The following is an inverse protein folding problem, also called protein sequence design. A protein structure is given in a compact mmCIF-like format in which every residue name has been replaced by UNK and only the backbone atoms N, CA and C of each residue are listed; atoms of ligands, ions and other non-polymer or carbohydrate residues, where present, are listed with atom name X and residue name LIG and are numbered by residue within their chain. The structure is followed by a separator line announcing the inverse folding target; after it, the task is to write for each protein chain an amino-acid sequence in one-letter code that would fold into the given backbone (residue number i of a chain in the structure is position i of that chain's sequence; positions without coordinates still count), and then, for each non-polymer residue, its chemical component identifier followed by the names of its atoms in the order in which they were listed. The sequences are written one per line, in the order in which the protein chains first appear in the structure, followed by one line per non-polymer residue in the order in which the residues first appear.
data_IF_237538471443
#
_entry.id   IF_237538471443
#
_cell.length_a   1.000
_cell.length_b   1.000
_cell.length_c   1.000
_cell.angle_alpha   90.00
_cell.angle_beta   90.00
_cell.angle_gamma   90.00
#
_symmetry.space_group_name_H-M   'P 1'
#
loop_
_entity.id
_entity.type
_entity.pdbx_description
1 polymer ?
#
# COMPACT_ATOMS: atom_id res chain seq x y z
N UNK A 1 2.17 -25.64 1.77
CA UNK A 1 1.87 -24.44 1.92
C UNK A 1 1.73 -23.44 3.11
N UNK A 2 2.51 -22.55 3.39
CA UNK A 2 2.58 -21.93 4.32
C UNK A 2 1.54 -20.82 4.88
N UNK A 3 1.71 -20.47 6.22
CA UNK A 3 0.31 -19.13 7.00
C UNK A 3 0.52 -18.26 6.05
N UNK A 4 1.98 -17.66 5.47
CA UNK A 4 2.05 -16.09 4.62
C UNK A 4 0.96 -16.48 3.14
N UNK A 5 1.14 -17.39 2.88
CA UNK A 5 0.57 -18.40 1.63
C UNK A 5 -0.69 -18.32 1.29
N UNK A 6 -1.31 -19.20 2.39
CA UNK A 6 -2.41 -19.23 2.78
C UNK A 6 -3.32 -17.31 2.75
N UNK A 7 -2.63 -16.71 3.86
CA UNK A 7 -3.36 -15.24 4.09
C UNK A 7 -3.62 -14.27 2.80
N UNK A 8 -2.53 -14.68 1.93
CA UNK A 8 -2.11 -13.66 0.70
C UNK A 8 -3.27 -14.71 -0.07
N UNK A 9 -3.16 -15.72 -0.45
CA UNK A 9 -4.37 -16.37 -1.15
C UNK A 9 -5.89 -16.09 -0.85
N UNK A 10 -6.06 -15.79 0.76
CA UNK A 10 -7.68 -15.25 0.97
C UNK A 10 -7.80 -14.09 0.53
N UNK A 11 -6.60 -12.89 0.42
CA UNK A 11 -6.83 -11.86 0.29
C UNK A 11 -7.25 -11.52 -0.67
N UNK A 12 -6.86 -12.19 -2.01
CA UNK A 12 -6.88 -12.17 -3.74
C UNK A 12 -8.01 -12.61 -3.53
N UNK A 13 -8.74 -13.87 -3.32
CA UNK A 13 -9.95 -14.30 -3.26
C UNK A 13 -10.92 -14.04 -3.22
N UNK A 14 -10.73 -12.74 -1.65
CA UNK A 14 -11.64 -11.97 -1.08
C UNK A 14 -12.08 -10.98 -1.97
N UNK A 15 -11.29 -10.28 -2.50
CA UNK A 15 -10.80 -9.20 -4.10
C UNK A 15 -12.20 -9.59 -4.61
N UNK A 16 -11.58 -10.77 -5.35
CA UNK A 16 -12.37 -11.42 -6.85
C UNK A 16 -14.01 -11.72 -6.30
N UNK A 17 -14.49 -12.23 -4.86
CA UNK A 17 -15.64 -12.43 -4.46
C UNK A 17 -15.85 -10.57 -4.65
N UNK A 18 -15.61 -9.47 -3.91
CA UNK A 18 -16.35 -8.51 -3.95
C UNK A 18 -16.47 -8.02 -5.25
N UNK A 19 -15.35 -8.22 -6.52
CA UNK A 19 -15.34 -7.97 -7.89
C UNK A 19 -16.89 -8.59 -8.44
N UNK A 20 -16.88 -9.63 -8.22
CA UNK A 20 -17.94 -10.48 -9.04
C UNK A 20 -19.31 -10.33 -8.58
N UNK A 21 -19.44 -9.61 -7.22
CA UNK A 21 -20.82 -9.43 -6.73
C UNK A 21 -20.67 -8.35 -6.59
N UNK A 22 -20.10 -6.63 -6.81
CA UNK A 22 -20.11 -5.98 -6.16
C UNK A 22 -19.90 -4.67 -8.09
N UNK A 23 -20.20 -3.50 -8.02
CA UNK A 23 -20.26 -2.66 -9.19
C UNK A 23 -18.65 -2.47 -8.70
N UNK A 24 -17.22 -2.59 -8.89
CA UNK A 24 -16.38 -2.13 -8.03
C UNK A 24 -15.49 -0.91 -9.21
N UNK A 25 -15.09 0.02 -9.29
CA UNK A 25 -14.16 0.95 -9.69
C UNK A 25 -12.91 0.30 -9.63
N UNK A 26 -12.26 -0.21 -10.77
CA UNK A 26 -10.66 -1.16 -10.59
C UNK A 26 -10.16 -0.28 -10.45
N UNK A 27 -10.28 1.18 -10.59
CA UNK A 27 -8.92 2.46 -10.67
C UNK A 27 -9.06 2.82 -8.79
N UNK A 28 -9.50 2.20 -7.91
CA UNK A 28 -10.33 2.82 -6.83
C UNK A 28 -10.15 1.54 -5.32
N UNK A 29 -9.23 0.56 -6.32
CA UNK A 29 -8.92 -0.10 -5.30
C UNK A 29 -7.50 -0.04 -4.54
N UNK A 30 -7.53 -0.09 -2.80
CA UNK A 30 -6.87 0.33 -2.08
C UNK A 30 -6.27 -1.22 -1.26
N UNK A 31 -4.97 -0.53 -0.47
CA UNK A 31 -4.74 -1.95 0.41
C UNK A 31 -4.35 -1.34 1.46
N UNK A 32 -4.53 -1.74 2.73
CA UNK A 32 -4.40 -0.86 4.25
C UNK A 32 -4.09 -2.28 4.95
N UNK A 33 -2.99 -1.89 5.99
CA UNK A 33 -2.90 -3.11 7.13
C UNK A 33 -2.21 -2.61 8.20
N UNK A 34 -1.84 -2.87 9.38
CA UNK A 34 -2.14 -2.61 10.47
C UNK A 34 -0.38 -4.01 10.88
N UNK A 35 0.36 -3.39 11.51
CA UNK A 35 0.97 -4.45 12.33
C UNK A 35 1.72 -5.43 10.86
N UNK A 36 1.27 -6.70 11.94
CA UNK A 36 1.57 -8.06 10.37
C UNK A 36 1.03 -7.40 9.14
N UNK A 37 -0.36 -6.67 9.69
CA UNK A 37 -1.19 -6.27 8.14
C UNK A 37 -0.42 -5.50 7.31
N UNK A 38 0.14 -4.33 7.92
CA UNK A 38 1.28 -3.29 7.61
C UNK A 38 2.08 -3.95 6.51
N UNK A 39 2.96 -5.64 7.52
CA UNK A 39 4.40 -5.98 6.48
C UNK A 39 3.39 -7.07 5.55
N UNK A 40 1.86 -7.46 5.40
CA UNK A 40 1.30 -7.88 4.05
C UNK A 40 1.02 -6.93 3.34
N UNK A 41 0.97 -5.62 3.61
CA UNK A 41 0.26 -4.50 2.50
C UNK A 41 1.65 -4.34 2.03
N UNK A 42 3.07 -3.95 2.55
CA UNK A 42 4.48 -4.02 1.44
C UNK A 42 4.58 -5.07 1.02
N UNK A 43 3.91 -6.57 1.22
CA UNK A 43 4.10 -7.58 0.74
C UNK A 43 3.43 -8.10 -0.24
N UNK A 44 1.32 -8.00 -0.15
CA UNK A 44 0.72 -8.43 -1.35
C UNK A 44 1.11 -6.88 -2.86
N UNK A 45 1.05 -5.64 -2.29
CA UNK A 45 1.39 -4.54 -2.85
C UNK A 45 2.65 -5.15 -3.63
N UNK A 46 3.89 -5.28 -3.26
CA UNK A 46 4.88 -5.22 -4.43
C UNK A 46 4.72 -6.43 -4.74
N UNK A 47 3.88 -7.32 -4.46
CA UNK A 47 3.65 -8.94 -5.26
C UNK A 47 2.84 -8.48 -6.54
N UNK A 48 1.49 -7.59 -6.38
CA UNK A 48 0.59 -7.62 -7.22
C UNK A 48 0.06 -6.16 -7.69
N UNK A 49 1.61 -5.40 -8.08
CA UNK A 49 1.46 -3.71 -8.31
C UNK A 49 0.33 -3.15 -9.27
N UNK A 50 -0.11 -4.45 -10.16
CA UNK A 50 -1.54 -3.55 -10.98
C UNK A 50 -2.55 -3.14 -10.48
N UNK A 51 -2.38 -3.97 -9.15
CA UNK A 51 -4.55 -3.86 -8.81
C UNK A 51 -4.65 -2.51 -7.70
N UNK A 52 -3.10 -2.12 -7.02
CA UNK A 52 -3.47 -1.17 -5.91
C UNK A 52 -3.53 0.52 -7.16
N UNK A 53 -4.39 1.25 -6.73
CA UNK A 53 -3.96 2.67 -6.87
C UNK A 53 -3.68 3.19 -5.49
N UNK A 54 -3.62 2.79 -3.99
CA UNK A 54 -2.32 3.78 -3.36
C UNK A 54 -2.64 2.69 -2.44
N UNK A 55 -1.78 2.20 -1.74
CA UNK A 55 -1.40 1.51 -0.42
C UNK A 55 -1.30 2.31 0.99
N UNK A 56 -1.61 1.63 2.20
CA UNK A 56 -1.27 2.11 3.76
C UNK A 56 -0.76 1.42 4.91
N UNK A 57 0.50 1.38 4.53
CA UNK A 57 1.20 0.26 6.27
C UNK A 57 1.09 1.11 6.57
N UNK A 58 0.69 0.86 7.88
CA UNK A 58 0.29 1.15 9.42
C UNK A 58 1.45 0.28 10.40
N UNK A 59 2.20 1.00 11.01
CA UNK A 59 3.23 0.51 11.73
C UNK A 59 3.61 -1.44 11.33
N UNK A 60 4.54 -0.95 10.75
CA UNK A 60 4.20 -2.17 9.27
C UNK A 60 5.52 -3.22 9.86
N UNK A 61 4.82 -4.55 10.54
CA UNK A 61 5.83 -5.53 10.87
C UNK A 61 6.48 -6.34 9.74
N UNK A 62 7.81 -5.82 9.26
CA UNK A 62 8.14 -6.29 8.04
C UNK A 62 9.90 -6.62 7.94
N UNK A 63 10.05 -8.08 7.02
CA UNK A 63 11.91 -8.30 7.78
C UNK A 63 12.20 -8.01 5.79
N UNK A 64 11.59 -7.06 4.91
CA UNK A 64 11.76 -7.16 3.65
C UNK A 64 12.56 -5.75 3.83
N UNK A 65 13.28 -5.89 2.82
CA UNK A 65 14.35 -4.68 2.08
C UNK A 65 13.15 -3.49 1.18
N UNK A 66 13.44 -2.26 1.87
CA UNK A 66 13.04 -1.24 0.86
C UNK A 66 13.32 -0.88 -0.34
N UNK A 67 14.66 -1.89 -0.53
CA UNK A 67 14.55 -2.03 -2.51
C UNK A 67 13.72 -2.27 -3.27
N UNK A 68 12.55 -3.09 -2.37
CA UNK A 68 11.52 -3.81 -3.32
C UNK A 68 10.90 -3.09 -3.63
N UNK A 69 10.78 -1.27 -3.13
CA UNK A 69 10.09 -0.29 -3.34
C UNK A 69 10.48 0.32 -5.18
N UNK A 70 11.74 -0.34 -5.82
CA UNK A 70 11.16 -0.22 -7.16
C UNK A 70 10.45 -0.59 -8.01
N UNK A 71 10.10 -1.94 -7.79
CA UNK A 71 9.00 -2.61 -8.25
C UNK A 71 7.80 -1.28 -8.32
N UNK A 72 7.54 -0.71 -7.37
CA UNK A 72 6.23 -0.20 -7.24
C UNK A 72 6.30 1.43 -7.40
N UNK A 73 7.28 2.17 -7.87
CA UNK A 73 7.25 3.19 -8.22
C UNK A 73 6.24 4.31 -8.37
N UNK A 74 5.28 3.89 -8.63
CA UNK A 74 4.09 4.69 -9.55
C UNK A 74 2.92 4.07 -8.07
N UNK A 75 2.60 3.65 -7.45
CA UNK A 75 1.96 3.30 -6.39
C UNK A 75 2.06 4.25 -5.57
N UNK A 76 0.96 5.14 -4.98
CA UNK A 76 1.03 6.04 -3.87
C UNK A 76 1.07 5.62 -2.53
N UNK A 77 2.11 5.47 -1.80
CA UNK A 77 1.89 5.11 -0.51
C UNK A 77 1.92 6.21 0.51
N UNK A 78 1.01 5.67 1.66
CA UNK A 78 0.85 6.88 2.90
C UNK A 78 1.50 5.94 4.02
N UNK A 79 2.96 5.92 4.70
CA UNK A 79 2.95 5.34 6.01
C UNK A 79 2.36 6.03 6.96
N UNK A 80 2.52 5.06 7.94
CA UNK A 80 1.90 5.63 9.30
C UNK A 80 2.57 4.92 10.63
N UNK A 81 3.09 5.80 11.80
CA UNK A 81 4.05 4.83 12.18
C UNK A 81 3.78 5.54 13.69
N UNK A 82 3.82 5.41 14.49
CA UNK A 82 4.15 5.70 16.50
C UNK A 82 5.64 5.93 16.57
N UNK A 83 6.09 7.14 16.65
CA UNK A 83 7.20 7.33 17.25
C UNK A 83 8.07 6.64 18.53
N UNK A 84 7.06 6.19 19.58
CA UNK A 84 7.25 5.24 20.59
C UNK A 84 6.75 4.01 20.39
N UNK A 85 6.48 3.28 19.28
CA UNK A 85 6.16 2.27 18.68
C UNK A 85 7.08 1.33 19.42
N UNK A 86 6.78 0.44 20.94
CA UNK A 86 7.78 -0.83 21.24
C UNK A 86 7.85 -1.78 20.53
N UNK A 87 7.07 -2.36 19.84
CA UNK A 87 7.24 -3.54 19.39
C UNK A 87 7.44 -3.60 17.68
N UNK A 88 7.27 -2.33 16.87
CA UNK A 88 8.13 -2.30 15.26
C UNK A 88 8.32 -0.62 15.67
N UNK A 89 10.18 -1.01 16.04
CA UNK A 89 10.58 0.31 16.20
C UNK A 89 10.12 1.55 14.76
N UNK A 90 10.12 2.44 15.13
CA UNK A 90 10.07 3.56 13.95
C UNK A 90 11.21 3.96 13.26
N UNK A 91 12.51 3.18 13.86
CA UNK A 91 13.81 3.39 12.75
C UNK A 91 13.67 2.58 11.39
N UNK A 92 12.09 1.70 11.40
CA UNK A 92 11.86 0.76 10.06
C UNK A 92 11.68 1.36 8.95
N UNK A 93 10.15 2.08 9.61
CA UNK A 93 9.58 3.02 8.85
C UNK A 93 10.17 4.28 8.42
N UNK A 94 11.00 4.82 9.36
CA UNK A 94 12.37 6.18 8.31
C UNK A 94 13.12 5.32 7.35
N UNK A 95 13.36 3.56 7.28
CA UNK A 95 14.18 4.06 6.21
C UNK A 95 13.05 3.46 4.85
N UNK A 96 12.12 3.35 4.96
CA UNK A 96 11.19 2.84 3.90
C UNK A 96 10.20 4.29 3.66
N UNK A 97 9.94 5.02 4.43
CA UNK A 97 10.28 6.79 3.95
C UNK A 97 11.11 7.09 2.92
N UNK A 98 12.36 7.21 3.88
CA UNK A 98 13.45 7.64 3.10
C UNK A 98 14.07 7.11 1.92
N UNK A 99 13.76 5.66 1.13
CA UNK A 99 13.67 4.91 0.38
C UNK A 99 12.46 5.42 -1.19
N UNK A 100 11.54 5.40 -0.25
CA UNK A 100 10.13 6.41 -1.46
C UNK A 100 10.90 7.51 -1.33
N UNK A 101 11.33 8.53 -0.78
CA UNK A 101 11.77 9.99 -1.11
C UNK A 101 12.84 9.70 -1.98
N UNK A 102 13.98 8.92 -1.98
CA UNK A 102 15.07 8.48 -2.87
C UNK A 102 14.80 8.27 -4.46
N UNK A 103 13.39 7.38 -4.25
CA UNK A 103 12.88 6.79 -5.62
C UNK A 103 12.04 7.19 -6.30
N UNK A 104 12.10 9.08 -5.51
CA UNK A 104 10.79 10.61 -5.91
C UNK A 104 9.32 9.52 -5.73
N UNK A 105 9.04 8.55 -5.00
CA UNK A 105 7.80 8.01 -4.89
C UNK A 105 6.98 9.20 -4.79
N UNK A 106 5.30 8.92 -5.40
CA UNK A 106 4.00 9.82 -4.67
C UNK A 106 4.03 9.12 -3.25
N UNK A 107 4.07 9.65 -2.57
CA UNK A 107 4.02 9.37 -0.91
C UNK A 107 3.81 10.73 0.59
N UNK A 108 3.27 9.99 1.36
CA UNK A 108 3.19 10.65 2.70
C UNK A 108 4.26 9.82 3.74
N UNK A 109 4.50 10.38 4.82
CA UNK A 109 4.71 9.76 6.04
C UNK A 109 4.49 10.51 6.88
N UNK A 110 3.82 9.59 7.85
CA UNK A 110 3.07 10.08 9.39
C UNK A 110 3.76 9.81 10.17
N UNK A 111 4.85 10.15 11.04
CA UNK A 111 5.28 9.71 12.48
C UNK A 111 4.47 10.52 13.64
N UNK A 112 3.70 9.58 14.42
CA UNK A 112 2.73 9.87 15.17
C UNK A 112 3.26 10.09 16.84
N UNK A 113 3.34 11.46 16.99
CA UNK A 113 3.73 11.98 18.08
C UNK A 113 3.60 11.18 19.25
N UNK A 114 4.28 10.92 20.38
CA UNK A 114 4.13 10.03 21.28
C UNK A 114 2.84 8.75 21.14
N UNK A 115 3.12 8.40 19.87
CA UNK A 115 2.31 7.33 19.43
C UNK A 115 2.70 6.13 19.99
N UNK A 116 2.42 5.15 20.66
CA UNK A 116 2.61 3.52 20.65
C UNK A 116 2.25 2.27 19.44
N UNK A 117 1.90 1.27 19.20
CA UNK A 117 1.54 0.57 18.61
C UNK A 117 0.70 0.78 17.91
N UNK A 118 -0.76 1.40 18.49
CA UNK A 118 -2.24 1.04 17.98
C UNK A 118 -2.75 2.24 17.77
N UNK A 119 -1.70 3.53 18.64
CA UNK A 119 -2.36 4.94 18.18
C UNK A 119 -2.47 5.65 17.08
N UNK A 120 -1.58 5.10 16.20
CA UNK A 120 -1.94 5.41 14.36
C UNK A 120 -3.03 5.38 13.79
N UNK A 121 -2.99 3.37 14.06
CA UNK A 121 -4.45 2.85 13.70
C UNK A 121 -5.75 3.36 13.68
N UNK A 122 -5.45 3.50 14.97
CA UNK A 122 -6.96 4.62 15.17
C UNK A 122 -6.75 5.93 15.21
N UNK A 123 -5.89 7.07 15.16
CA UNK A 123 -5.66 8.46 15.19
C UNK A 123 -5.99 8.44 13.38
N UNK A 124 -5.33 7.74 12.53
CA UNK A 124 -4.64 8.11 11.44
C UNK A 124 -5.86 7.51 9.75
N UNK A 125 -6.90 7.06 10.42
CA UNK A 125 -7.67 6.05 9.34
C UNK A 125 -8.09 7.14 8.60
N UNK A 126 -8.85 8.96 9.13
CA UNK A 126 -9.80 9.95 8.57
C UNK A 126 -8.54 10.47 7.37
N UNK A 127 -6.94 10.73 7.51
CA UNK A 127 -6.09 10.94 6.88
C UNK A 127 -5.91 9.85 5.79
N UNK A 128 -5.48 8.56 6.01
CA UNK A 128 -5.71 7.61 4.86
C UNK A 128 -6.39 7.44 4.21
N UNK A 129 -8.00 7.44 4.62
CA UNK A 129 -9.38 7.54 3.76
C UNK A 129 -8.85 8.98 2.81
N UNK A 130 -8.12 9.90 3.21
CA UNK A 130 -8.30 10.99 2.46
C UNK A 130 -7.32 11.26 1.59
N UNK A 131 -6.22 10.65 1.98
CA UNK A 131 -5.23 10.14 0.51
C UNK A 131 -5.92 9.24 -0.19
N UNK A 132 -6.36 8.73 0.29
CA UNK A 132 -7.01 7.41 -1.00
C UNK A 132 -7.40 8.11 -1.77
N UNK A 133 -8.58 8.79 -1.54
CA UNK A 133 -10.06 9.77 -1.84
C UNK A 133 -9.17 10.41 -3.29
N UNK A 134 -7.70 11.01 -2.75
CA UNK A 134 -7.03 11.87 -3.80
C UNK A 134 -6.43 11.23 -5.01
N UNK A 135 -6.29 10.20 -4.87
CA UNK A 135 -5.14 9.08 -5.76
C UNK A 135 -6.08 7.64 -5.83
N UNK A 136 -6.52 8.16 -7.80
CA UNK A 136 -6.99 7.12 -8.19
C UNK A 136 -6.09 6.72 -9.87
N UNK A 137 -6.25 5.96 -9.86
CA UNK A 137 -5.18 5.14 -10.95
C UNK A 137 -5.93 5.92 -12.50
N UNK A 138 -5.25 6.34 -13.19
CA UNK A 138 -4.88 6.46 -14.71
C UNK A 138 -5.62 5.51 -15.04
N UNK A 139 -6.43 5.69 -16.08
CA UNK A 139 -6.78 5.06 -17.47
C UNK A 139 -5.73 5.07 -18.07
N UNK A 140 -5.09 3.84 -18.84
CA UNK A 140 -4.21 3.64 -20.18
C UNK A 140 -5.11 4.16 -21.04
N UNK A 141 -4.56 5.26 -21.68
CA UNK A 141 -5.53 5.25 -23.19
C UNK A 141 -4.49 4.05 -24.01
N UNK A 142 -5.88 3.72 -24.07
CA UNK A 142 -5.60 2.45 -25.45
C UNK A 142 -5.44 3.22 -26.79
N UNK A 143 -3.75 2.89 -27.18
CA UNK A 143 -3.29 3.91 -28.04
C UNK A 143 -4.23 2.92 -29.15
N UNK A 144 -5.35 3.43 -29.98
CA UNK A 144 -5.90 3.27 -31.08
C UNK A 144 -4.69 2.60 -32.28
N UNK A 145 -4.47 0.94 -32.34
CA UNK A 145 -3.32 1.24 -33.51
C UNK A 145 -4.34 1.58 -35.10
N UNK A 146 -4.05 2.83 -35.17
CA UNK A 146 -4.01 3.35 -36.79
C UNK A 146 -3.45 2.55 -37.59
N UNK A 147 -3.96 1.07 -37.70
CA UNK A 147 -3.95 0.49 -39.08
C UNK A 147 -3.86 1.10 -40.15
N UNK A 148 -2.94 1.86 -40.79
CA UNK A 148 -2.48 2.55 -42.19
C UNK A 148 -2.45 1.67 -43.26
N UNK A 149 -3.44 1.12 -43.80
CA UNK A 149 -3.73 0.69 -45.42
C UNK A 149 -3.44 1.76 -46.40
N UNK A 150 -2.13 1.45 -46.88
CA UNK A 150 -1.94 1.69 -48.66
C UNK A 150 -0.83 1.24 -48.85
#
# INVERSE_FOLDING_TARGET
MNLGELSEKDVMNVLEIVRDEFNVDSRRIYLMGHSMGGGGTWHIGIKFPDIWAGLAPIAPATFRSPDNLTKIKTIPVILVQGDKDRLVPVRGARRWAAKMKELGMTHEYIEVKDGNHIKPAITQLPTIFEFFARHVKKVESTKEATDSDD
#
